data_IF_201545279447
#
_entry.id   IF_201545279447
#
_cell.length_a   1.000
_cell.length_b   1.000
_cell.length_c   1.000
_cell.angle_alpha   90.00
_cell.angle_beta   90.00
_cell.angle_gamma   90.00
#
_symmetry.space_group_name_H-M   'P 1'
#
loop_
_entity.id
_entity.type
_entity.pdbx_description
1 polymer ?
#
# COMPACT_ATOMS: atom_id res chain seq x y z
N UNK A 1 4.90 -2.87 10.06
CA UNK A 1 5.68 -2.71 9.23
C UNK A 1 6.92 -3.37 8.77
N UNK A 2 6.83 -4.24 8.16
CA UNK A 2 8.12 -5.34 7.32
C UNK A 2 7.82 -4.69 5.81
N UNK A 3 9.18 -3.22 6.12
CA UNK A 3 9.43 -3.01 4.63
C UNK A 3 9.81 -3.95 3.54
N UNK A 4 10.52 -5.10 3.64
CA UNK A 4 10.73 -5.69 2.58
C UNK A 4 9.65 -7.05 2.17
N UNK A 5 9.03 -7.17 2.87
CA UNK A 5 7.61 -7.99 2.64
C UNK A 5 6.89 -6.74 1.86
N UNK A 6 6.67 -5.62 1.89
CA UNK A 6 5.63 -4.51 1.37
C UNK A 6 6.55 -4.64 0.06
N UNK A 7 7.71 -4.58 -0.12
CA UNK A 7 8.29 -3.71 -1.60
C UNK A 7 8.33 -5.34 -2.36
N UNK A 8 8.69 -6.54 -1.35
CA UNK A 8 8.71 -7.99 -2.14
C UNK A 8 7.20 -8.55 -3.31
N UNK A 9 6.26 -8.16 -2.20
CA UNK A 9 5.18 -8.44 -2.66
C UNK A 9 4.32 -7.21 -3.45
N UNK A 10 5.17 -6.17 -3.69
CA UNK A 10 4.64 -5.08 -4.89
C UNK A 10 4.83 -5.46 -6.10
N UNK A 11 5.97 -6.15 -6.50
CA UNK A 11 6.67 -7.14 -7.69
C UNK A 11 7.21 -5.99 -8.27
N UNK A 12 6.75 -5.27 -9.35
CA UNK A 12 7.22 -4.68 -10.35
C UNK A 12 6.47 -3.42 -10.52
N UNK A 13 5.12 -3.23 -9.95
CA UNK A 13 4.28 -2.17 -10.12
C UNK A 13 4.85 -1.07 -9.40
N UNK A 14 5.23 0.04 -10.00
CA UNK A 14 5.30 1.04 -8.88
C UNK A 14 4.18 1.68 -8.19
N UNK A 15 3.01 1.89 -8.86
CA UNK A 15 1.70 2.30 -7.92
C UNK A 15 1.65 1.28 -6.69
N UNK A 16 1.66 0.15 -6.85
CA UNK A 16 1.21 -0.89 -5.57
C UNK A 16 2.79 -0.66 -4.54
N UNK A 17 3.56 -0.72 -5.39
CA UNK A 17 5.03 -0.18 -4.09
C UNK A 17 4.79 1.47 -4.01
N UNK A 18 4.68 2.28 -4.36
CA UNK A 18 4.39 3.42 -4.11
C UNK A 18 3.22 3.26 -2.91
N UNK A 19 2.18 2.86 -2.84
CA UNK A 19 0.79 2.69 -2.06
C UNK A 19 1.18 1.71 -0.56
N UNK A 20 1.76 0.33 -1.36
CA UNK A 20 2.53 -0.49 -0.02
C UNK A 20 3.43 0.41 0.64
N UNK A 21 4.40 1.64 0.29
CA UNK A 21 5.42 1.98 1.40
C UNK A 21 5.04 3.39 2.25
N UNK A 22 3.22 3.65 1.63
CA UNK A 22 2.90 4.86 2.40
C UNK A 22 1.78 4.64 3.06
N UNK A 23 1.27 3.48 3.15
CA UNK A 23 -0.17 3.49 3.52
C UNK A 23 -0.55 3.35 5.07
N UNK A 24 0.39 3.69 5.58
CA UNK A 24 0.36 4.16 7.31
C UNK A 24 -0.34 5.88 7.89
N UNK A 25 0.22 6.60 6.44
CA UNK A 25 0.24 7.90 6.25
C UNK A 25 -1.60 8.20 5.40
N UNK A 26 -1.80 7.38 4.79
CA UNK A 26 -3.53 7.37 4.44
C UNK A 26 -4.19 6.83 5.23
N UNK A 27 -5.14 7.87 5.72
CA UNK A 27 -5.91 7.32 6.59
C UNK A 27 -7.60 7.88 6.48
N UNK A 28 -9.00 6.48 6.16
CA UNK A 28 -9.88 7.11 5.57
C UNK A 28 -10.16 7.03 4.38
N UNK A 29 -11.46 6.93 3.59
CA UNK A 29 -11.94 6.63 2.45
C UNK A 29 -11.73 7.56 1.29
N UNK A 30 -12.22 9.12 1.77
CA UNK A 30 -11.93 9.99 1.23
C UNK A 30 -10.55 10.08 0.78
N UNK A 31 -9.34 10.10 1.93
CA UNK A 31 -7.72 9.90 1.71
C UNK A 31 -7.14 9.40 0.32
N UNK A 32 -8.07 8.09 0.85
CA UNK A 32 -7.63 6.78 -0.65
C UNK A 32 -8.18 7.35 -1.68
N UNK A 33 -9.57 7.99 -1.80
CA UNK A 33 -9.56 8.49 -3.16
C UNK A 33 -9.02 9.24 -4.05
N UNK A 34 -8.18 9.82 -3.37
CA UNK A 34 -7.39 11.20 -3.79
C UNK A 34 -6.38 10.62 -4.23
N UNK A 35 -5.85 9.00 -4.21
CA UNK A 35 -5.18 8.15 -5.15
C UNK A 35 -5.29 7.64 -6.55
N UNK A 36 -4.71 7.81 -7.98
CA UNK A 36 -4.75 6.65 -8.29
C UNK A 36 -4.80 5.21 -7.85
N UNK A 37 -5.57 4.77 -8.60
CA UNK A 37 -6.42 2.90 -8.49
C UNK A 37 -5.14 2.29 -8.57
N UNK A 38 -4.24 1.92 -8.61
CA UNK A 38 -2.84 1.46 -8.41
C UNK A 38 -2.12 1.48 -7.03
N UNK A 39 -2.15 2.98 -6.77
CA UNK A 39 -1.90 3.42 -5.56
C UNK A 39 -2.67 3.16 -4.20
N UNK A 40 -3.89 3.18 -4.49
CA UNK A 40 -5.16 2.65 -3.60
C UNK A 40 -4.75 1.03 -3.52
N UNK A 41 -4.78 0.42 -4.55
CA UNK A 41 -4.44 -0.85 -4.01
C UNK A 41 -3.44 -1.57 -3.56
N UNK A 42 -2.06 -0.60 -3.64
CA UNK A 42 -0.90 -1.09 -2.77
C UNK A 42 -1.16 -0.56 -1.32
N UNK A 43 -1.94 0.50 -1.10
CA UNK A 43 -2.13 1.27 0.05
C UNK A 43 -3.21 0.20 1.40
N UNK A 44 -3.95 -0.42 0.41
CA UNK A 44 -5.17 -1.69 1.15
C UNK A 44 -4.16 -2.71 1.25
N UNK A 45 -3.61 -3.00 0.00
CA UNK A 45 -2.41 -4.19 0.16
C UNK A 45 -1.26 -4.18 1.41
N UNK A 46 -0.76 -2.96 2.07
CA UNK A 46 -0.19 -2.70 3.06
C UNK A 46 -1.03 -3.39 4.48
N UNK A 47 -2.20 -2.72 4.08
CA UNK A 47 -3.26 -2.94 5.52
C UNK A 47 -3.21 -4.59 5.18
N UNK A 48 -3.11 -5.34 4.63
CA UNK A 48 -3.70 -6.75 4.84
C UNK A 48 -2.23 -7.51 5.12
N UNK A 49 -0.59 -6.94 4.31
CA UNK A 49 0.33 -7.41 5.03
C UNK A 49 0.33 -7.19 6.59
N UNK A 50 0.44 -5.79 6.94
CA UNK A 50 0.60 -5.43 8.56
C UNK A 50 -0.35 -6.66 9.15
N UNK A 51 -1.92 -6.53 8.72
CA UNK A 51 -2.54 -7.93 9.15
C UNK A 51 -2.17 -9.41 9.50
N UNK A 52 -1.48 -9.94 8.92
CA UNK A 52 -0.56 -11.06 8.82
C UNK A 52 0.42 -11.24 9.53
N UNK A 53 1.55 -9.84 9.78
CA UNK A 53 2.89 -9.91 9.86
C UNK A 53 2.92 -8.65 11.73
#
# INVERSE_FOLDING_TARGET
MNFLGHALLSNKDEGLLLGNMMGDFVKGRLALAAYPKQVQAGILMHRAIDQFT
#
